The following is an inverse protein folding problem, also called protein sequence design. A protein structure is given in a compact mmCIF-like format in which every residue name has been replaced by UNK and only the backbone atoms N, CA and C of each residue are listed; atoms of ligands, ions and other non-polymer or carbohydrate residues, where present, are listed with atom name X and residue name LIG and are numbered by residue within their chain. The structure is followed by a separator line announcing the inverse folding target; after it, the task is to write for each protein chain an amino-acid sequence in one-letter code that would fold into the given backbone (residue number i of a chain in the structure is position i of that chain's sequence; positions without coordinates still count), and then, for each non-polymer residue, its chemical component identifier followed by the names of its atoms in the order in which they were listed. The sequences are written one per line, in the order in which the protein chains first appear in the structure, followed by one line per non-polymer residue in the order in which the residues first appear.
data_IF_827247037035
#
_entry.id   IF_827247037035
#
_cell.length_a   1.000
_cell.length_b   1.000
_cell.length_c   1.000
_cell.angle_alpha   90.00
_cell.angle_beta   90.00
_cell.angle_gamma   90.00
#
_symmetry.space_group_name_H-M   'P 1'
#
loop_
_entity.id
_entity.type
_entity.pdbx_description
1 polymer ?
#
# COMPACT_ATOMS: atom_id res chain seq x y z
N UNK A 1 -15.79 18.95 26.91
CA UNK A 1 -17.47 18.52 25.75
C UNK A 1 -16.95 16.87 26.11
N UNK A 2 -18.35 16.13 26.66
CA UNK A 2 -18.08 14.66 26.97
C UNK A 2 -18.96 14.09 26.09
N UNK A 3 -18.32 13.30 25.13
CA UNK A 3 -18.92 12.35 23.94
C UNK A 3 -20.73 11.69 24.76
N UNK A 4 -20.96 10.79 25.95
CA UNK A 4 -21.98 10.79 25.85
C UNK A 4 -23.31 11.56 26.49
N UNK A 5 -22.85 13.10 26.67
CA UNK A 5 -23.70 14.08 26.98
C UNK A 5 -24.27 15.18 26.20
N UNK A 6 -24.02 14.63 24.43
CA UNK A 6 -24.01 15.04 23.28
C UNK A 6 -25.87 14.92 23.54
N UNK A 7 -26.48 16.46 22.43
CA UNK A 7 -27.89 16.09 22.09
C UNK A 7 -27.77 15.01 20.82
N UNK A 8 -29.01 14.36 20.94
CA UNK A 8 -28.87 13.30 19.78
C UNK A 8 -28.77 13.11 18.69
N UNK A 9 -28.87 14.41 17.57
CA UNK A 9 -28.45 14.54 16.37
C UNK A 9 -26.61 14.89 16.29
N UNK A 10 -26.22 14.66 17.18
CA UNK A 10 -24.56 15.33 17.40
C UNK A 10 -24.10 13.74 17.70
N UNK A 11 -24.71 12.63 18.21
CA UNK A 11 -24.56 11.29 18.39
C UNK A 11 -24.43 10.66 17.47
N UNK A 12 -25.91 10.90 16.75
CA UNK A 12 -26.21 9.92 15.58
C UNK A 12 -25.53 10.58 14.33
N UNK A 13 -24.61 11.83 13.84
CA UNK A 13 -23.98 12.23 13.03
C UNK A 13 -22.63 11.74 13.23
N UNK A 14 -21.85 11.88 14.80
CA UNK A 14 -20.32 10.94 15.05
C UNK A 14 -20.41 9.63 14.89
N UNK A 15 -21.67 8.91 14.81
CA UNK A 15 -21.83 7.17 14.95
C UNK A 15 -22.14 7.18 13.72
N UNK A 16 -22.16 7.95 12.63
CA UNK A 16 -22.43 7.63 11.16
C UNK A 16 -20.84 7.48 10.13
N UNK A 17 -20.72 8.56 11.00
CA UNK A 17 -19.15 9.34 10.82
C UNK A 17 -17.71 7.78 10.97
N UNK A 18 -18.06 7.71 12.33
CA UNK A 18 -17.31 6.39 13.45
C UNK A 18 -17.51 4.88 12.69
N UNK A 19 -18.98 4.40 12.07
CA UNK A 19 -19.21 3.54 11.30
C UNK A 19 -18.24 3.68 10.09
N UNK A 20 -18.67 4.72 8.94
CA UNK A 20 -18.20 4.80 8.37
C UNK A 20 -16.99 4.64 8.28
N UNK A 21 -15.73 5.25 8.81
CA UNK A 21 -14.64 4.72 9.20
C UNK A 21 -14.04 3.33 9.41
N UNK A 22 -15.16 2.76 10.42
CA UNK A 22 -14.83 0.96 10.10
C UNK A 22 -15.09 0.43 9.14
N UNK A 23 -15.99 0.91 8.12
CA UNK A 23 -16.48 0.01 6.83
C UNK A 23 -14.71 0.29 6.01
N UNK A 24 -14.37 1.96 6.20
CA UNK A 24 -13.29 2.14 5.14
C UNK A 24 -12.16 1.34 5.79
N UNK A 25 -11.67 1.21 6.63
CA UNK A 25 -10.78 0.46 7.24
C UNK A 25 -10.87 -0.76 7.02
N UNK A 26 -12.28 -1.24 6.70
CA UNK A 26 -12.25 -2.93 6.29
C UNK A 26 -12.24 -3.23 4.84
N UNK A 27 -12.39 -2.06 3.91
CA UNK A 27 -12.57 -2.10 2.57
C UNK A 27 -10.79 -2.14 2.14
N UNK A 28 -10.20 -0.91 2.71
CA UNK A 28 -9.06 -1.01 2.97
C UNK A 28 -8.51 -1.96 2.95
N UNK A 29 -8.87 -3.15 4.11
CA UNK A 29 -7.41 -4.02 4.44
C UNK A 29 -8.12 -5.36 3.11
N UNK A 30 -9.61 -5.26 2.71
CA UNK A 30 -9.71 -5.88 1.64
C UNK A 30 -8.85 -5.78 0.27
N UNK A 31 -8.99 -4.50 -0.28
CA UNK A 31 -7.78 -4.43 -1.03
C UNK A 31 -6.60 -4.38 -1.42
N UNK A 32 -6.28 -4.22 -0.13
CA UNK A 32 -4.70 -4.52 0.60
C UNK A 32 -4.58 -6.03 -0.01
N UNK A 33 -5.09 -6.77 0.64
CA UNK A 33 -5.37 -8.03 0.59
C UNK A 33 -5.88 -9.16 -0.95
N UNK A 34 -6.43 -8.21 -1.55
CA UNK A 34 -6.48 -8.53 -2.85
C UNK A 34 -5.38 -8.31 -3.88
N UNK A 35 -4.84 -6.86 -3.93
CA UNK A 35 -3.63 -6.52 -4.68
C UNK A 35 -2.56 -7.55 -4.30
N UNK A 36 -2.26 -7.14 -2.98
CA UNK A 36 -0.86 -7.66 -2.57
C UNK A 36 -1.18 -9.54 -2.21
N UNK A 37 -2.12 -9.96 -2.17
CA UNK A 37 -1.78 -11.68 -1.85
C UNK A 37 -1.91 -12.23 -3.09
N UNK A 38 -1.31 -13.69 -2.98
CA UNK A 38 -1.38 -14.54 -3.49
C UNK A 38 -2.95 -15.02 -4.30
N UNK A 39 -3.85 -14.83 -3.74
CA UNK A 39 -5.33 -15.38 -3.49
C UNK A 39 -6.08 -14.22 -4.60
N UNK A 40 -6.69 -14.24 -5.39
CA UNK A 40 -7.51 -12.95 -5.73
C UNK A 40 -8.89 -12.81 -5.43
N UNK A 41 -9.36 -13.60 -4.18
CA UNK A 41 -10.60 -13.96 -3.73
C UNK A 41 -10.30 -14.30 -2.30
N UNK A 42 -11.90 -13.31 -1.39
CA UNK A 42 -11.87 -13.45 -0.13
C UNK A 42 -11.26 -12.38 0.41
N UNK A 43 -10.96 -12.46 2.25
CA UNK A 43 -10.02 -11.56 2.92
C UNK A 43 -8.44 -12.07 2.80
N UNK A 44 -7.84 -11.63 2.76
CA UNK A 44 -6.41 -11.84 2.65
C UNK A 44 -5.26 -11.46 2.92
N UNK A 45 -4.09 -11.85 3.39
CA UNK A 45 -2.68 -10.55 4.39
C UNK A 45 -1.79 -10.42 3.11
N UNK A 46 -1.06 -9.47 2.95
CA UNK A 46 -0.41 -9.28 2.19
C UNK A 46 1.03 -9.83 2.12
N UNK A 47 1.01 -10.08 1.18
CA UNK A 47 2.65 -11.07 1.15
C UNK A 47 4.01 -10.32 1.02
N UNK A 48 4.85 -10.14 1.48
CA UNK A 48 5.99 -9.38 1.67
C UNK A 48 6.45 -9.50 0.41
N UNK A 49 6.45 -10.70 -0.28
CA UNK A 49 7.16 -10.80 -1.51
C UNK A 49 6.61 -9.65 -2.54
N UNK A 50 4.93 -9.08 -3.01
CA UNK A 50 4.11 -9.10 -3.53
C UNK A 50 4.88 -7.64 -3.19
N UNK A 51 4.94 -7.22 -1.84
CA UNK A 51 4.94 -5.54 -1.46
C UNK A 51 6.46 -5.54 -1.89
N UNK A 52 7.44 -6.13 -1.83
CA UNK A 52 8.64 -6.30 -2.00
C UNK A 52 9.29 -5.80 -2.87
N UNK A 53 8.19 -6.56 -4.30
CA UNK A 53 8.59 -6.65 -5.60
C UNK A 53 7.73 -4.81 -5.93
N UNK A 54 6.95 -4.39 -5.53
CA UNK A 54 6.43 -3.33 -5.24
C UNK A 54 7.08 -1.89 -4.87
N UNK A 55 7.85 -2.36 -3.73
CA UNK A 55 8.61 -1.10 -3.60
C UNK A 55 10.31 -1.04 -3.15
N UNK A 56 10.68 -2.12 -3.70
CA UNK A 56 12.45 -2.15 -3.61
C UNK A 56 12.64 -2.73 -4.91
N UNK A 57 11.78 -3.29 -5.94
CA UNK A 57 12.16 -3.86 -7.01
C UNK A 57 11.85 -3.18 -8.28
N UNK A 58 12.88 -3.33 -9.66
CA UNK A 58 12.78 -2.71 -10.77
C UNK A 58 10.61 -2.81 -11.20
N UNK A 59 10.44 -2.26 -11.49
CA UNK A 59 8.95 -2.01 -12.01
C UNK A 59 8.56 -3.12 -13.25
N UNK A 60 9.91 -3.49 -14.20
CA UNK A 60 9.93 -4.71 -14.80
C UNK A 60 10.02 -5.97 -14.33
N UNK A 61 10.69 -6.20 -13.39
CA UNK A 61 11.07 -7.39 -12.29
C UNK A 61 9.83 -7.42 -11.70
N UNK A 62 9.50 -6.18 -10.71
CA UNK A 62 8.05 -6.50 -10.11
C UNK A 62 6.86 -7.36 -10.73
N UNK A 63 7.11 -6.40 -11.99
CA UNK A 63 5.56 -7.55 -12.90
C UNK A 63 6.14 -8.58 -13.60
N UNK A 64 7.21 -8.97 -13.21
CA UNK A 64 7.22 -9.90 -13.76
C UNK A 64 7.21 -11.58 -12.45
N UNK A 65 7.31 -10.73 -11.04
CA UNK A 65 6.88 -11.86 -10.19
C UNK A 65 5.38 -11.37 -9.55
N UNK A 66 4.69 -10.77 -10.27
CA UNK A 66 3.34 -10.50 -9.94
C UNK A 66 2.43 -10.37 -11.10
N UNK A 67 1.31 -9.11 -11.35
CA UNK A 67 0.74 -9.56 -12.45
C UNK A 67 1.11 -10.16 -13.79
N UNK A 68 2.42 -9.68 -14.10
CA UNK A 68 2.30 -10.86 -15.47
C UNK A 68 3.18 -12.04 -14.91
N UNK A 69 3.40 -12.93 -13.79
CA UNK A 69 3.74 -14.21 -13.63
C UNK A 69 3.48 -15.41 -14.27
N UNK A 70 2.28 -15.35 -14.63
CA UNK A 70 1.33 -16.35 -15.19
C UNK A 70 2.06 -16.37 -17.08
N UNK A 71 2.76 -15.03 -17.37
CA UNK A 71 2.92 -14.87 -18.97
C UNK A 71 4.20 -15.10 -18.70
N UNK A 72 5.27 -15.03 -18.11
CA UNK A 72 6.73 -15.71 -17.50
C UNK A 72 6.86 -16.91 -18.13
N UNK A 73 7.65 -17.36 -19.26
CA UNK A 73 7.83 -19.07 -19.53
C UNK A 73 8.71 -19.91 -18.29
N UNK A 74 10.05 -18.97 -17.46
CA UNK A 74 10.15 -19.55 -16.71
C UNK A 74 10.95 -18.64 -15.42
N UNK A 75 11.13 -19.04 -14.20
CA UNK A 75 10.98 -18.18 -12.90
C UNK A 75 12.98 -17.79 -13.45
N UNK A 76 14.07 -18.74 -13.68
CA UNK A 76 15.23 -18.58 -14.51
C UNK A 76 15.41 -16.90 -15.19
N UNK A 77 14.18 -16.93 -16.01
CA UNK A 77 13.89 -15.87 -16.69
C UNK A 77 14.04 -14.29 -15.86
N UNK A 78 13.10 -14.36 -14.73
CA UNK A 78 12.72 -13.18 -14.09
C UNK A 78 14.38 -12.74 -13.02
N UNK A 79 15.41 -13.71 -13.15
CA UNK A 79 16.27 -14.22 -12.35
C UNK A 79 17.74 -13.23 -13.33
N UNK A 80 17.25 -13.66 -14.55
CA UNK A 80 18.16 -12.90 -15.70
C UNK A 80 18.11 -11.59 -15.63
N UNK A 81 17.02 -10.98 -15.58
CA UNK A 81 16.82 -9.60 -16.11
C UNK A 81 16.61 -8.77 -14.86
N UNK A 82 16.76 -9.48 -13.74
CA UNK A 82 16.98 -9.08 -12.24
C UNK A 82 18.82 -8.72 -12.26
N UNK A 83 19.14 -9.28 -12.65
CA UNK A 83 20.66 -9.47 -12.72
C UNK A 83 21.38 -8.43 -13.52
N UNK A 84 20.71 -8.45 -14.67
CA UNK A 84 21.03 -7.11 -15.99
C UNK A 84 20.75 -5.68 -15.23
N UNK A 85 19.54 -5.60 -14.84
CA UNK A 85 18.73 -4.94 -13.89
C UNK A 85 20.15 -4.28 -13.02
N UNK A 86 20.49 -5.07 -12.12
CA UNK A 86 21.53 -4.89 -11.14
C UNK A 86 22.68 -4.49 -11.38
N UNK A 87 22.97 -5.04 -13.01
CA UNK A 87 24.56 -4.58 -13.16
C UNK A 87 24.16 -3.47 -14.15
N UNK A 88 22.85 -2.19 -13.58
CA UNK A 88 23.13 -0.97 -14.52
C UNK A 88 22.43 -0.87 -15.80
N UNK A 89 21.58 -2.24 -15.96
CA UNK A 89 20.37 -2.22 -17.32
C UNK A 89 21.24 -1.36 -18.35
N UNK A 90 22.31 -2.02 -18.72
CA UNK A 90 23.06 -1.01 -20.03
C UNK A 90 22.44 -2.12 -21.60
N UNK A 91 22.93 -1.04 -21.99
CA UNK A 91 22.63 -1.61 -23.80
C UNK A 91 23.76 -2.44 -24.60
N UNK A 92 24.13 -3.84 -23.78
CA UNK A 92 25.28 -4.31 -23.79
C UNK A 92 24.66 -5.81 -24.21
N UNK A 93 25.24 -6.43 -24.47
CA UNK A 93 25.67 -8.37 -24.66
C UNK A 93 24.15 -8.97 -24.09
N UNK A 94 24.44 -8.67 -23.03
CA UNK A 94 23.14 -9.10 -22.43
C UNK A 94 21.87 -8.79 -22.31
N UNK A 95 21.62 -7.40 -22.74
CA UNK A 95 20.47 -6.83 -22.73
C UNK A 95 19.82 -7.65 -24.32
N UNK A 96 20.64 -7.68 -25.18
CA UNK A 96 20.16 -7.76 -26.33
C UNK A 96 19.81 -9.89 -27.08
N UNK A 97 20.93 -9.98 -26.20
CA UNK A 97 21.11 -11.70 -26.62
C UNK A 97 19.59 -12.51 -25.54
N UNK A 98 20.16 -12.02 -24.28
CA UNK A 98 19.54 -12.57 -23.06
C UNK A 98 17.58 -12.09 -22.61
N UNK A 99 18.13 -10.79 -21.92
CA UNK A 99 16.58 -9.77 -21.72
C UNK A 99 16.17 -9.90 -22.65
N UNK A 100 16.37 -9.25 -24.27
CA UNK A 100 15.46 -9.00 -25.19
C UNK A 100 15.04 -10.32 -26.11
N UNK A 101 15.17 -11.12 -25.52
CA UNK A 101 14.78 -12.75 -26.35
C UNK A 101 13.50 -13.14 -25.48
N UNK A 102 13.99 -12.78 -23.71
CA UNK A 102 12.68 -13.14 -22.91
C UNK A 102 11.89 -12.41 -23.73
N UNK A 103 12.03 -10.94 -23.46
CA UNK A 103 11.00 -9.71 -23.62
C UNK A 103 10.35 -10.17 -25.32
N UNK A 104 10.86 -10.31 -26.17
CA UNK A 104 10.49 -10.79 -27.27
C UNK A 104 9.57 -12.20 -27.19
N UNK A 105 9.71 -13.21 -26.21
CA UNK A 105 9.04 -14.55 -26.02
C UNK A 105 7.64 -14.46 -25.25
N UNK A 106 7.72 -13.78 -24.10
CA UNK A 106 6.94 -13.78 -22.93
C UNK A 106 6.02 -12.59 -22.95
N UNK A 107 6.69 -11.34 -23.79
CA UNK A 107 5.71 -9.85 -22.99
C UNK A 107 5.52 -9.51 -24.37
N UNK A 108 5.83 -9.51 -25.65
CA UNK A 108 5.78 -8.72 -26.80
C UNK A 108 4.82 -8.90 -27.73
N UNK A 109 4.35 -10.47 -27.36
CA UNK A 109 2.68 -10.45 -27.87
C UNK A 109 1.88 -9.68 -27.47
N UNK A 110 1.69 -8.86 -26.53
CA UNK A 110 1.19 -7.87 -26.05
C UNK A 110 1.30 -6.68 -25.99
N UNK A 111 3.10 -6.15 -25.67
CA UNK A 111 3.53 -5.06 -25.56
C UNK A 111 4.26 -5.03 -26.65
N UNK A 112 3.84 -4.78 -27.88
CA UNK A 112 4.60 -4.62 -28.55
C UNK A 112 3.45 -3.67 -29.50
N UNK A 113 4.39 -2.40 -30.62
CA UNK A 113 3.74 -1.24 -31.45
C UNK A 113 2.66 -1.75 -32.06
N UNK A 114 2.98 -2.79 -32.67
CA UNK A 114 1.70 -3.27 -33.35
C UNK A 114 0.97 -5.07 -33.26
N UNK A 115 0.92 -5.20 -31.64
CA UNK A 115 0.53 -6.15 -31.42
C UNK A 115 -1.50 -5.87 -31.60
N UNK A 116 -1.76 -6.84 -32.23
CA UNK A 116 -3.13 -6.85 -33.01
C UNK A 116 -4.40 -7.85 -31.57
N UNK A 117 -3.66 -8.37 -30.59
CA UNK A 117 -4.21 -9.39 -29.81
C UNK A 117 -5.48 -8.26 -29.16
N UNK A 118 -6.52 -9.04 -28.47
CA UNK A 118 -7.35 -8.49 -27.48
C UNK A 118 -7.06 -7.75 -26.59
N UNK A 119 -5.94 -8.23 -25.81
CA UNK A 119 -5.83 -7.80 -24.73
C UNK A 119 -4.35 -6.78 -24.92
N UNK A 120 -3.81 -6.15 -25.81
CA UNK A 120 -2.66 -5.67 -26.74
C UNK A 120 -2.44 -4.50 -25.66
N UNK A 121 -0.99 -4.05 -25.17
CA UNK A 121 -0.88 -2.87 -24.34
C UNK A 121 -0.08 -2.45 -25.08
N UNK A 122 0.02 -2.08 -26.39
CA UNK A 122 0.96 -0.71 -27.01
C UNK A 122 1.08 0.05 -26.87
N UNK A 123 0.83 1.20 -25.77
CA UNK A 123 1.32 1.97 -25.09
C UNK A 123 2.59 1.62 -24.34
N UNK A 124 2.79 0.58 -23.95
CA UNK A 124 4.46 0.10 -23.49
C UNK A 124 4.80 -0.97 -24.16
N UNK A 125 5.53 -0.13 -25.41
CA UNK A 125 6.18 -1.50 -26.12
C UNK A 125 7.36 -2.07 -26.04
N UNK A 126 7.85 -3.34 -25.60
CA UNK A 126 9.04 -3.79 -24.92
C UNK A 126 9.75 -3.75 -26.36
N UNK A 127 9.75 -2.92 -27.60
CA UNK A 127 10.59 -3.46 -28.60
C UNK A 127 12.62 -2.64 -28.98
N UNK A 128 12.60 -1.96 -27.78
CA UNK A 128 13.61 -1.26 -28.24
C UNK A 128 14.67 -1.59 -26.92
N UNK A 129 15.66 -0.85 -26.69
CA UNK A 129 16.39 -0.44 -24.99
C UNK A 129 16.40 0.61 -24.48
N UNK A 130 15.69 1.75 -25.33
CA UNK A 130 14.50 3.25 -25.06
C UNK A 130 13.24 2.89 -24.21
N UNK A 131 12.36 1.90 -24.58
CA UNK A 131 11.25 1.50 -24.24
C UNK A 131 11.66 0.44 -22.87
N UNK A 132 12.43 -0.60 -22.72
CA UNK A 132 12.51 -1.18 -21.47
C UNK A 132 13.36 -0.95 -20.48
N UNK A 133 14.08 0.37 -20.35
CA UNK A 133 15.19 0.87 -19.98
C UNK A 133 14.10 1.53 -18.64
N UNK A 134 13.18 2.75 -19.34
CA UNK A 134 11.86 3.18 -18.30
C UNK A 134 11.64 2.65 -17.47
N UNK A 135 11.51 1.25 -17.20
CA UNK A 135 10.64 -0.04 -15.91
C UNK A 135 12.26 -0.22 -15.33
N UNK A 136 13.51 -0.03 -15.30
CA UNK A 136 14.77 -0.83 -14.82
C UNK A 136 14.75 -0.18 -13.49
N UNK A 137 13.81 1.40 -13.26
CA UNK A 137 14.27 2.02 -12.06
C UNK A 137 13.68 1.13 -10.79
N UNK A 138 14.64 0.94 -9.52
CA UNK A 138 13.64 0.27 -8.45
C UNK A 138 12.63 1.17 -7.62
N UNK A 139 12.02 0.26 -7.53
CA UNK A 139 10.34 1.14 -6.47
C UNK A 139 10.07 2.22 -7.14
N UNK A 140 8.92 2.58 -6.71
CA UNK A 140 8.31 3.87 -7.26
C UNK A 140 9.32 5.06 -8.28
N UNK A 141 8.23 5.03 -9.57
CA UNK A 141 9.42 6.32 -9.66
C UNK A 141 8.98 7.73 -8.48
N UNK A 142 10.01 8.52 -8.31
CA UNK A 142 9.93 9.75 -7.27
C UNK A 142 8.88 10.35 -7.75
N UNK A 143 8.37 10.75 -8.96
CA UNK A 143 7.06 11.60 -9.23
C UNK A 143 5.50 11.30 -9.05
N UNK A 144 5.52 9.68 -9.02
CA UNK A 144 4.74 8.54 -8.57
C UNK A 144 4.53 8.24 -6.97
N UNK A 145 5.52 8.19 -6.44
CA UNK A 145 5.98 7.97 -4.97
C UNK A 145 5.47 9.49 -4.64
N UNK A 146 6.18 10.46 -5.35
CA UNK A 146 5.72 12.20 -4.44
C UNK A 146 4.01 12.44 -4.62
N UNK A 147 3.63 11.70 -5.41
CA UNK A 147 2.04 12.26 -5.78
C UNK A 147 1.27 11.34 -5.04
N UNK A 148 1.64 9.98 -4.60
CA UNK A 148 0.91 8.88 -3.98
C UNK A 148 0.95 9.17 -2.74
N UNK A 149 1.84 9.56 -1.98
CA UNK A 149 2.88 10.25 -0.38
C UNK A 149 1.92 11.14 -0.03
N UNK A 150 1.53 12.48 -1.20
CA UNK A 150 0.94 13.55 -0.93
C UNK A 150 -0.58 13.38 -0.39
N UNK A 151 -1.12 12.68 -1.54
CA UNK A 151 -2.39 12.64 -1.58
C UNK A 151 -2.93 11.49 -0.21
N UNK A 152 -1.92 10.65 0.05
CA UNK A 152 -2.15 9.62 1.42
C UNK A 152 -1.93 10.59 2.66
N UNK A 153 -1.30 11.15 3.26
CA UNK A 153 -0.60 11.99 4.00
C UNK A 153 -1.90 12.73 4.11
N UNK A 154 -2.16 13.61 3.28
CA UNK A 154 -3.46 14.32 3.81
C UNK A 154 -4.29 13.70 3.58
N UNK A 155 -4.76 12.58 3.18
CA UNK A 155 -6.17 12.04 3.36
C UNK A 155 -6.38 11.55 4.46
N UNK A 156 -5.45 10.84 5.17
CA UNK A 156 -5.68 9.65 6.48
C UNK A 156 -5.26 10.81 7.68
N UNK A 157 -4.13 11.82 7.31
CA UNK A 157 -4.18 13.16 8.50
C UNK A 157 -5.49 13.67 8.32
N UNK A 158 -6.56 14.15 8.09
CA UNK A 158 -7.53 14.71 8.16
C UNK A 158 -8.49 14.08 8.47
N UNK A 159 -8.26 12.01 8.49
CA UNK A 159 -9.63 10.90 8.93
C UNK A 159 -8.74 10.53 10.54
N UNK A 160 -7.35 11.09 10.84
CA UNK A 160 -6.97 10.71 12.25
C UNK A 160 -7.43 11.90 13.09
N UNK A 161 -7.05 13.12 12.50
CA UNK A 161 -7.53 14.13 13.40
C UNK A 161 -8.93 14.58 13.68
N UNK A 162 -9.80 14.00 12.63
CA UNK A 162 -11.06 13.96 13.03
C UNK A 162 -11.81 12.45 14.00
N UNK A 163 -11.10 11.58 13.88
CA UNK A 163 -11.12 10.12 14.77
C UNK A 163 -10.46 10.67 15.95
N UNK A 164 -9.40 11.30 16.22
CA UNK A 164 -8.80 11.68 17.12
C UNK A 164 -8.89 12.31 18.41
N UNK A 165 -9.64 13.51 17.68
CA UNK A 165 -10.39 14.82 18.30
C UNK A 165 -11.99 13.97 18.85
N UNK A 166 -12.55 13.31 18.00
CA UNK A 166 -14.01 12.55 19.00
C UNK A 166 -13.46 12.05 19.91
N UNK A 167 -12.69 10.87 19.64
CA UNK A 167 -11.61 9.85 20.89
C UNK A 167 -11.28 11.08 21.84
N UNK A 168 -10.80 12.20 21.89
CA UNK A 168 -10.14 12.88 22.86
C UNK A 168 -10.83 13.32 23.78
N UNK A 169 -12.41 13.47 23.01
CA UNK A 169 -13.31 14.18 24.12
C UNK A 169 -14.10 12.81 24.99
N UNK A 170 -13.86 11.68 24.62
CA UNK A 170 -14.32 10.45 25.33
C UNK A 170 -13.96 10.57 26.90
N UNK A 171 -14.46 9.82 27.63
CA UNK A 171 -14.57 9.84 29.26
C UNK A 171 -13.16 8.47 29.47
N UNK A 172 -12.56 7.71 28.32
CA UNK A 172 -11.25 7.05 28.73
C UNK A 172 -10.13 7.59 29.82
N UNK A 173 -9.78 6.39 29.88
CA UNK A 173 -8.57 7.38 30.60
C UNK A 173 -7.46 7.79 29.89
N UNK A 174 -6.52 9.29 30.19
CA UNK A 174 -6.03 9.71 29.54
C UNK A 174 -4.67 9.19 28.96
N UNK A 175 -4.31 8.11 29.77
CA UNK A 175 -3.19 7.64 29.22
C UNK A 175 -3.51 6.34 27.67
N UNK A 176 -4.85 5.82 28.02
CA UNK A 176 -5.04 5.08 26.87
C UNK A 176 -5.78 6.31 25.56
N UNK A 177 -5.86 7.08 25.98
CA UNK A 177 -6.34 8.58 24.67
C UNK A 177 -4.88 9.12 24.63
N UNK A 178 -3.75 9.24 25.07
CA UNK A 178 -2.16 10.15 25.06
C UNK A 178 -2.40 8.55 23.93
N UNK A 179 -1.86 7.43 24.28
CA UNK A 179 -1.23 6.38 23.37
C UNK A 179 -1.90 5.96 21.96
N UNK A 180 -2.89 5.43 21.86
CA UNK A 180 -3.51 5.26 21.01
C UNK A 180 -3.45 6.52 19.48
N UNK A 181 -3.63 8.03 19.98
CA UNK A 181 -3.54 8.72 19.48
C UNK A 181 -2.10 9.02 19.22
N UNK A 182 -1.51 9.32 19.81
CA UNK A 182 0.44 9.68 19.45
C UNK A 182 0.33 8.45 18.69
N UNK A 183 0.11 6.93 18.83
CA UNK A 183 0.82 5.36 18.06
C UNK A 183 0.37 6.04 16.48
N UNK A 184 -1.06 6.53 16.33
CA UNK A 184 -1.53 6.43 14.97
C UNK A 184 -0.68 7.95 14.42
N UNK A 185 -0.33 8.39 14.79
CA UNK A 185 0.76 9.81 13.99
C UNK A 185 2.28 9.37 13.93
N UNK A 186 2.53 8.65 14.52
CA UNK A 186 3.96 8.19 14.68
C UNK A 186 4.00 7.01 13.14
N UNK A 187 2.53 6.24 14.14
CA UNK A 187 2.72 4.97 12.53
C UNK A 187 2.43 5.90 11.31
N UNK A 188 1.70 6.62 11.09
CA UNK A 188 1.62 7.20 10.03
C UNK A 188 2.47 7.86 9.42
N UNK A 189 3.24 8.20 10.13
CA UNK A 189 4.86 8.88 9.91
C UNK A 189 6.00 8.00 9.17
N UNK A 190 5.55 6.68 9.69
CA UNK A 190 6.77 5.80 9.75
C UNK A 190 6.09 5.08 8.46
N UNK A 191 5.06 5.08 8.00
CA UNK A 191 4.36 4.22 6.96
C UNK A 191 4.98 5.09 5.52
N UNK A 192 5.10 6.26 5.89
CA UNK A 192 5.41 7.12 4.39
C UNK A 192 7.11 7.48 4.52
N UNK A 193 7.41 7.45 5.76
CA UNK A 193 8.98 7.59 5.67
C UNK A 193 9.23 5.90 5.26
N UNK A 194 9.43 5.08 5.38
CA UNK A 194 9.53 3.65 4.25
C UNK A 194 8.89 3.44 2.95
N UNK A 195 7.87 4.17 3.20
CA UNK A 195 8.06 4.43 1.36
C UNK A 195 8.83 5.13 0.63
N UNK A 196 9.56 5.70 0.90
CA UNK A 196 10.77 6.74 0.81
C UNK A 196 11.97 5.60 0.77
N UNK A 197 11.81 4.80 1.61
CA UNK A 197 13.54 4.06 2.09
C UNK A 197 13.85 2.93 1.56
N UNK A 198 12.15 1.99 1.28
CA UNK A 198 11.78 0.71 0.60
C UNK A 198 12.98 0.10 -0.64
N UNK A 199 12.99 1.56 -1.56
CA UNK A 199 13.96 1.23 -2.46
C UNK A 199 15.34 0.80 -2.34
N UNK A 200 16.00 1.44 -0.50
CA UNK A 200 16.94 1.13 -0.36
C UNK A 200 17.58 -0.39 0.73
N UNK A 201 16.49 -0.79 1.06
CA UNK A 201 16.42 -1.64 2.17
C UNK A 201 15.03 -2.53 2.07
N UNK A 202 14.47 -3.84 2.12
CA UNK A 202 13.29 -4.43 2.31
C UNK A 202 13.22 -4.46 3.97
N UNK A 203 14.03 -4.29 4.29
CA UNK A 203 13.56 -3.99 6.39
C UNK A 203 12.56 -3.19 5.83
N UNK A 204 12.21 -2.15 4.78
CA UNK A 204 11.22 -0.59 5.01
C UNK A 204 9.81 -1.24 4.53
N UNK A 205 9.78 -2.55 4.06
CA UNK A 205 8.87 -3.23 3.46
C UNK A 205 8.32 -3.56 4.98
N UNK A 206 8.86 -4.18 5.39
CA UNK A 206 8.24 -4.77 6.99
C UNK A 206 7.93 -3.77 7.86
N UNK A 207 8.46 -2.70 7.78
CA UNK A 207 7.94 -1.48 8.44
C UNK A 207 6.68 -1.03 7.82
N UNK A 208 6.71 -0.93 6.26
CA UNK A 208 4.97 -0.34 5.70
C UNK A 208 4.00 -1.11 6.57
N UNK A 209 4.43 -2.58 6.30
CA UNK A 209 3.35 -3.33 6.38
C UNK A 209 2.80 -3.44 8.15
N UNK A 210 3.91 -2.72 8.94
CA UNK A 210 3.78 -3.12 10.47
C UNK A 210 2.99 -1.47 10.71
N UNK A 211 3.54 -0.73 10.23
CA UNK A 211 3.02 0.98 10.59
C UNK A 211 1.87 0.92 9.81
N UNK A 212 1.20 0.47 8.62
CA UNK A 212 0.21 0.35 8.29
C UNK A 212 -0.79 -0.16 8.99
N UNK A 213 -0.85 -1.52 9.47
CA UNK A 213 -1.38 -2.20 10.31
C UNK A 213 -1.33 -1.38 12.06
N UNK A 214 -0.77 -1.10 12.28
CA UNK A 214 -0.79 -0.13 13.86
C UNK A 214 -1.55 0.97 13.74
N UNK A 215 -1.66 1.63 12.32
CA UNK A 215 -2.33 3.08 11.98
C UNK A 215 -3.56 2.22 12.03
N UNK A 216 -3.85 1.66 11.30
CA UNK A 216 -5.25 0.88 11.18
C UNK A 216 -6.11 0.37 12.54
N UNK A 217 -4.99 -0.20 12.96
CA UNK A 217 -5.64 -0.69 14.15
C UNK A 217 -6.14 0.32 15.59
N UNK A 218 -5.16 1.45 15.45
CA UNK A 218 -5.61 2.20 16.34
C UNK A 218 -6.62 3.36 15.70
N UNK A 219 -6.90 3.50 14.48
CA UNK A 219 -8.22 4.05 14.14
C UNK A 219 -9.31 2.93 14.56
N UNK A 220 -9.40 1.85 14.14
CA UNK A 220 -10.27 1.49 14.62
C UNK A 220 -10.89 1.23 16.04
N UNK A 221 -9.97 1.05 16.71
CA UNK A 221 -9.64 0.87 18.15
C UNK A 221 -10.43 2.20 18.77
N UNK A 222 -9.94 3.87 18.19
CA UNK A 222 -10.55 4.78 18.45
C UNK A 222 -11.85 4.84 18.47
N UNK A 223 -12.23 4.49 17.15
CA UNK A 223 -13.74 4.93 15.95
C UNK A 223 -14.74 3.70 17.05
N UNK A 224 -14.45 2.34 17.43
CA UNK A 224 -15.07 1.87 18.00
C UNK A 224 -14.88 2.09 19.82
N UNK A 225 -14.58 2.16 20.72
CA UNK A 225 -14.07 2.88 21.85
C UNK A 225 -14.89 4.14 21.87
N UNK A 226 -14.74 5.02 21.07
CA UNK A 226 -15.56 6.49 20.93
C UNK A 226 -17.27 6.31 20.74
N UNK A 227 -17.43 5.37 19.57
CA UNK A 227 -18.76 4.85 19.35
C UNK A 227 -19.39 4.04 20.73
N UNK A 228 -18.68 3.65 20.99
CA UNK A 228 -19.38 2.80 22.41
C UNK A 228 -19.50 3.56 23.53
N UNK A 229 -18.90 4.90 23.81
CA UNK A 229 -18.75 6.25 24.53
C UNK A 229 -19.91 6.72 24.60
N UNK A 230 -20.12 7.16 22.98
CA UNK A 230 -21.35 7.62 22.93
C UNK A 230 -23.17 7.12 23.39
N UNK A 231 -23.38 6.04 22.96
CA UNK A 231 -24.01 5.16 23.34
C UNK A 231 -23.90 5.13 24.85
N UNK A 232 -22.90 4.67 25.20
CA UNK A 232 -22.95 3.85 26.88
C UNK A 232 -22.06 4.39 28.08
N UNK A 233 -22.27 4.44 29.16
CA UNK A 233 -21.50 5.03 30.18
C UNK A 233 -20.28 3.85 30.31
N UNK A 234 -19.16 4.59 30.26
CA UNK A 234 -18.14 3.44 30.80
C UNK A 234 -18.01 3.23 31.74
N UNK A 235 -17.79 2.00 32.43
CA UNK A 235 -17.33 1.42 33.99
C UNK A 235 -15.94 2.24 34.23
N UNK A 236 -16.20 2.80 35.94
CA UNK A 236 -15.03 3.47 36.56
C UNK A 236 -13.78 2.79 36.29
N UNK A 237 -13.30 1.46 35.87
CA UNK A 237 -12.28 0.96 36.00
C UNK A 237 -11.70 1.40 34.69
N UNK A 238 -12.24 2.26 33.65
CA UNK A 238 -11.67 2.50 32.36
C UNK A 238 -11.58 3.98 32.40
N UNK A 239 -12.01 4.72 33.51
CA UNK A 239 -11.76 6.25 32.80
C UNK A 239 -10.11 6.67 33.41
#
# INVERSE_FOLDING_TARGET
MRLHNLHFSSKLALSGFLITMLFGCLSAATLIGLVYSSNETGFNLPSIEKMSAKYSEAQLVGSMKTSMYEYVADDDDILIVEDWIKKGAMDDEQFQQDVMTILKQDCQSCHSRTSTKSKAINSIPFSRYDDVSKFTQAGYSWQSMAKTAHIHLFGISLLLIATSLTFSCSTYNPYIKITLISTSWISLWLDIASWWLAKYSTFFVYMIVSAGTIEVASIVTMSGLALINIWWKIPDFCK
#
